data_IF_643693393894
#
_entry.id   IF_643693393894
#
_cell.length_a   1.000
_cell.length_b   1.000
_cell.length_c   1.000
_cell.angle_alpha   90.00
_cell.angle_beta   90.00
_cell.angle_gamma   90.00
#
_symmetry.space_group_name_H-M   'P 1'
#
loop_
_entity.id
_entity.type
_entity.pdbx_description
1 polymer ?
#
# COMPACT_ATOMS: atom_id res chain seq x y z
N UNK A 1 8.07 14.52 -13.07
CA UNK A 1 8.56 15.24 -11.40
C UNK A 1 7.37 15.33 -10.72
N UNK A 2 7.56 14.37 -9.76
CA UNK A 2 5.80 14.43 -9.07
C UNK A 2 6.06 15.96 -8.16
N UNK A 3 4.86 16.92 -7.94
CA UNK A 3 5.16 18.24 -7.37
C UNK A 3 4.14 17.68 -6.55
N UNK A 4 4.33 17.28 -5.21
CA UNK A 4 3.31 17.57 -4.32
C UNK A 4 3.01 18.94 -3.93
N UNK A 5 1.91 19.40 -3.06
CA UNK A 5 1.61 20.55 -2.76
C UNK A 5 2.39 21.24 -1.33
N UNK A 6 2.61 19.78 -0.76
CA UNK A 6 3.13 20.36 0.15
C UNK A 6 4.98 19.33 1.12
N UNK A 7 5.57 20.16 1.19
CA UNK A 7 6.93 19.68 1.45
C UNK A 7 6.91 18.15 2.28
N UNK A 8 8.03 17.33 1.45
CA UNK A 8 8.84 16.00 2.20
C UNK A 8 9.31 16.21 3.49
N UNK A 9 9.00 15.42 4.35
CA UNK A 9 9.04 15.58 5.50
C UNK A 9 10.38 14.40 5.72
N UNK A 10 11.88 15.68 5.78
CA UNK A 10 12.98 14.68 6.15
C UNK A 10 13.28 14.37 7.30
N UNK A 11 13.35 12.63 7.09
CA UNK A 11 13.23 12.18 8.47
C UNK A 11 15.06 11.91 9.07
N UNK A 12 14.73 12.53 10.58
CA UNK A 12 15.73 12.45 11.44
C UNK A 12 16.07 11.04 11.68
N UNK A 13 17.32 10.36 11.50
CA UNK A 13 17.49 9.06 11.94
C UNK A 13 18.14 8.96 13.39
N UNK A 14 16.89 7.99 14.08
CA UNK A 14 17.52 7.47 15.43
C UNK A 14 17.71 6.12 15.43
N UNK A 15 18.34 5.96 16.62
CA UNK A 15 19.39 4.85 17.39
C UNK A 15 17.81 4.13 17.25
N UNK A 16 16.88 4.40 18.01
CA UNK A 16 15.68 3.68 17.97
C UNK A 16 15.24 2.81 16.56
N UNK A 17 15.26 3.91 15.37
CA UNK A 17 14.70 3.47 14.29
C UNK A 17 15.67 2.76 13.60
N UNK A 18 17.14 2.90 13.98
CA UNK A 18 18.08 1.55 12.98
C UNK A 18 18.28 0.20 13.76
N UNK A 19 18.57 0.47 15.01
CA UNK A 19 17.78 -1.00 15.81
C UNK A 19 16.60 -1.56 15.18
N UNK A 20 15.45 -1.37 15.15
CA UNK A 20 13.96 -1.03 14.54
C UNK A 20 13.81 -1.86 13.29
N UNK A 21 15.05 -1.25 12.43
CA UNK A 21 15.17 -1.59 11.02
C UNK A 21 15.87 -2.67 11.30
N UNK A 22 16.93 -2.89 11.86
CA UNK A 22 18.07 -3.99 12.03
C UNK A 22 17.29 -5.13 12.30
N UNK A 23 16.43 -5.17 13.04
CA UNK A 23 15.32 -6.35 13.61
C UNK A 23 14.78 -7.12 13.05
N UNK A 24 14.06 -6.54 11.89
CA UNK A 24 13.02 -6.60 10.87
C UNK A 24 13.65 -6.90 9.64
N UNK A 25 14.84 -6.03 9.33
CA UNK A 25 15.32 -5.93 8.16
C UNK A 25 15.21 -7.49 7.27
N UNK A 26 15.41 -8.64 7.65
CA UNK A 26 15.43 -9.80 6.86
C UNK A 26 13.96 -10.03 6.53
N UNK A 27 13.26 -9.67 6.81
CA UNK A 27 11.70 -10.12 7.16
C UNK A 27 10.94 -9.13 5.96
N UNK A 28 11.08 -7.87 6.59
CA UNK A 28 10.54 -6.67 5.67
C UNK A 28 11.23 -6.13 3.94
N UNK A 29 12.52 -6.36 4.23
CA UNK A 29 12.79 -6.51 2.72
C UNK A 29 12.85 -8.43 2.01
N UNK A 30 12.28 -9.02 2.53
CA UNK A 30 12.24 -10.36 1.13
C UNK A 30 10.59 -10.15 1.12
N UNK A 31 9.94 -9.45 2.12
CA UNK A 31 8.61 -8.99 1.50
C UNK A 31 8.19 -8.20 0.90
N UNK A 32 9.19 -6.96 0.96
CA UNK A 32 9.21 -5.84 -0.19
C UNK A 32 9.69 -6.09 -1.05
N UNK A 33 10.85 -7.11 -1.67
CA UNK A 33 11.38 -7.69 -2.91
C UNK A 33 10.60 -8.62 -3.57
N UNK A 34 9.98 -9.34 -3.06
CA UNK A 34 8.48 -10.16 -3.82
C UNK A 34 7.46 -9.71 -4.07
N UNK A 35 6.79 -8.53 -3.26
CA UNK A 35 5.94 -7.33 -4.10
C UNK A 35 6.48 -7.06 -4.75
N UNK A 36 7.45 -5.87 -4.50
CA UNK A 36 8.27 -5.21 -6.01
C UNK A 36 8.28 -5.78 -7.27
N UNK A 37 8.52 -7.19 -7.19
CA UNK A 37 8.87 -7.84 -8.35
C UNK A 37 7.30 -7.92 -9.44
N UNK A 38 6.47 -8.11 -8.20
CA UNK A 38 4.54 -7.85 -9.37
C UNK A 38 4.47 -6.50 -9.59
N UNK A 39 4.65 -5.48 -8.41
CA UNK A 39 4.53 -3.96 -9.35
C UNK A 39 5.34 -3.98 -10.28
N UNK A 40 6.95 -4.47 -10.71
CA UNK A 40 7.69 -3.66 -11.78
C UNK A 40 6.93 -4.59 -13.23
N UNK A 41 6.70 -5.45 -13.05
CA UNK A 41 5.61 -5.66 -13.94
C UNK A 41 4.70 -5.30 -14.68
N UNK A 42 3.67 -4.02 -14.02
CA UNK A 42 2.87 -3.45 -14.06
C UNK A 42 3.41 -1.78 -14.41
N UNK A 43 4.90 -1.92 -14.18
CA UNK A 43 5.04 -0.05 -13.83
C UNK A 43 5.69 0.22 -15.83
N UNK A 44 5.43 -0.57 -16.95
CA UNK A 44 6.54 -0.79 -17.90
C UNK A 44 6.03 0.75 -18.56
N UNK A 45 4.97 1.37 -18.85
CA UNK A 45 4.64 2.39 -19.40
C UNK A 45 4.37 3.82 -18.00
N UNK A 46 5.08 3.61 -17.33
CA UNK A 46 4.49 4.87 -16.04
C UNK A 46 6.13 5.19 -16.05
N UNK A 47 5.95 6.26 -15.51
CA UNK A 47 7.08 7.15 -15.23
C UNK A 47 7.40 7.92 -13.96
N UNK A 48 6.29 7.74 -13.13
CA UNK A 48 6.38 7.81 -11.79
C UNK A 48 5.11 6.68 -11.02
N UNK A 49 5.40 7.00 -9.75
CA UNK A 49 4.53 5.76 -9.15
C UNK A 49 4.82 6.88 -7.40
N UNK A 50 2.79 6.77 -6.92
CA UNK A 50 3.26 7.26 -5.40
C UNK A 50 2.59 5.66 -5.25
N UNK A 51 3.36 5.51 -3.59
CA UNK A 51 3.06 4.16 -2.68
C UNK A 51 2.35 5.05 -1.47
N UNK A 52 0.95 4.74 -1.49
CA UNK A 52 -0.12 5.29 -0.84
C UNK A 52 0.03 4.29 0.31
N UNK A 53 -0.32 5.29 1.62
CA UNK A 53 -0.12 4.41 2.46
C UNK A 53 1.23 3.76 3.14
N UNK A 54 2.28 4.15 2.55
CA UNK A 54 3.88 3.44 2.29
C UNK A 54 4.08 2.92 3.76
N UNK A 55 3.68 3.50 4.55
CA UNK A 55 4.14 3.04 6.53
C UNK A 55 5.45 3.54 6.66
N UNK A 56 6.24 1.89 6.82
CA UNK A 56 7.77 2.11 7.09
C UNK A 56 8.76 2.15 5.37
N UNK A 57 7.65 2.79 4.94
CA UNK A 57 8.68 2.96 3.29
C UNK A 57 9.77 1.71 3.25
N UNK A 58 9.76 0.73 3.58
CA UNK A 58 10.72 -0.38 3.15
C UNK A 58 10.52 -0.96 1.43
N UNK A 59 9.31 -0.78 1.66
CA UNK A 59 8.68 -1.29 -0.30
C UNK A 59 8.70 -0.02 -0.87
N UNK A 60 8.76 1.02 -0.15
CA UNK A 60 8.97 2.20 -1.46
C UNK A 60 10.65 2.30 -1.80
N UNK A 61 11.30 2.29 -1.02
CA UNK A 61 12.79 1.77 -1.09
C UNK A 61 12.96 0.83 -1.74
N UNK A 62 12.73 -0.48 -1.74
CA UNK A 62 12.91 -1.28 -2.39
C UNK A 62 12.66 -0.84 -4.25
N UNK A 63 10.97 -0.50 -4.07
CA UNK A 63 10.67 -0.02 -5.68
C UNK A 63 11.92 0.86 -6.34
N UNK A 64 12.81 1.80 -5.30
CA UNK A 64 13.27 3.07 -5.63
C UNK A 64 14.85 2.66 -5.77
N UNK A 65 15.03 1.58 -5.50
CA UNK A 65 16.62 0.92 -5.90
C UNK A 65 16.14 -0.24 -7.05
N UNK A 66 14.93 -0.40 -7.68
CA UNK A 66 14.77 -1.42 -8.49
C UNK A 66 14.58 -0.94 -10.35
N UNK A 67 13.96 0.61 -10.00
CA UNK A 67 13.67 1.37 -11.22
C UNK A 67 14.37 2.78 -11.27
N UNK A 68 14.48 3.25 -12.42
CA UNK A 68 15.08 4.65 -12.65
C UNK A 68 13.29 5.29 -12.69
N UNK A 69 12.30 5.25 -11.95
CA UNK A 69 11.15 5.99 -12.59
C UNK A 69 11.11 6.73 -10.74
N UNK A 70 10.04 7.59 -11.06
CA UNK A 70 10.30 8.60 -9.76
C UNK A 70 8.88 8.04 -9.24
N UNK A 71 9.81 7.39 -7.31
CA UNK A 71 9.10 6.78 -6.50
C UNK A 71 8.71 7.60 -5.42
N UNK A 72 7.76 7.52 -4.82
CA UNK A 72 7.10 8.81 -3.52
C UNK A 72 6.46 7.95 -2.69
N UNK A 73 6.63 8.18 -1.32
CA UNK A 73 5.89 7.62 -0.19
C UNK A 73 5.07 8.98 0.68
N UNK A 74 3.75 8.63 0.24
CA UNK A 74 2.37 9.34 1.19
C UNK A 74 2.00 8.57 2.17
N UNK A 75 1.68 9.53 3.42
CA UNK A 75 1.04 8.56 4.56
C UNK A 75 0.70 9.82 5.37
N UNK A 76 -0.60 8.99 6.16
CA UNK A 76 -0.84 10.11 7.42
C UNK A 76 -0.45 10.13 8.46
N UNK A 77 0.55 9.19 8.71
CA UNK A 77 1.49 8.87 9.49
C UNK A 77 2.39 8.99 9.42
N UNK A 78 3.64 9.22 9.99
CA UNK A 78 5.19 9.20 9.96
C UNK A 78 5.67 7.80 10.51
N UNK A 79 5.62 7.03 10.13
CA UNK A 79 6.33 5.66 10.37
C UNK A 79 7.58 5.26 9.84
N UNK A 80 8.37 6.13 8.86
CA UNK A 80 9.42 5.79 7.93
C UNK A 80 10.54 5.51 8.54
N UNK A 81 11.22 3.93 8.09
CA UNK A 81 12.02 3.25 8.86
C UNK A 81 13.84 3.68 7.18
N UNK A 82 13.25 4.43 6.67
CA UNK A 82 14.34 4.58 5.26
C UNK A 82 14.92 6.01 5.64
N UNK A 83 15.88 6.02 4.58
CA UNK A 83 16.00 7.68 4.65
C UNK A 83 15.81 8.28 3.83
N UNK A 84 14.34 7.91 2.67
CA UNK A 84 13.58 8.53 1.98
C UNK A 84 12.73 9.79 2.36
N UNK A 85 12.52 10.82 1.70
CA UNK A 85 11.83 11.54 2.05
C UNK A 85 10.18 11.31 2.30
N UNK A 86 9.22 11.39 2.86
CA UNK A 86 7.93 11.26 3.47
C UNK A 86 7.05 11.97 3.25
N UNK A 87 5.86 12.03 2.22
CA UNK A 87 4.98 13.12 2.37
C UNK A 87 3.67 12.97 3.02
N UNK A 88 3.69 13.94 3.98
CA UNK A 88 2.46 13.79 5.12
C UNK A 88 1.35 14.47 4.27
N UNK A 89 0.36 14.12 4.30
CA UNK A 89 -1.21 13.78 4.33
C UNK A 89 -2.34 14.59 5.15
N UNK A 90 -3.27 15.08 5.36
CA UNK A 90 -4.40 15.08 6.18
C UNK A 90 -5.36 13.97 6.45
N UNK A 91 -5.20 13.10 5.39
CA UNK A 91 -6.17 11.77 5.17
C UNK A 91 -7.14 12.23 4.31
N UNK A 92 -7.22 13.28 4.31
CA UNK A 92 -8.44 13.50 3.21
C UNK A 92 -8.38 13.95 1.40
N UNK A 93 -7.33 14.78 1.26
CA UNK A 93 -7.03 15.08 0.25
C UNK A 93 -5.44 15.27 -0.27
N UNK A 94 -5.04 14.36 -1.19
CA UNK A 94 -3.65 14.07 -1.76
C UNK A 94 -3.04 15.38 -2.14
N UNK A 95 -2.28 15.63 -2.22
CA UNK A 95 -1.45 16.47 -2.03
C UNK A 95 -1.07 16.78 -3.53
N UNK A 96 -1.68 16.39 -4.69
CA UNK A 96 -1.22 16.24 -5.82
C UNK A 96 -2.32 16.78 -7.11
N UNK A 97 -2.21 17.18 -7.93
CA UNK A 97 -2.53 17.75 -8.86
C UNK A 97 -3.69 16.54 -9.91
N UNK A 98 -4.34 17.09 -10.28
CA UNK A 98 -5.43 15.71 -10.93
C UNK A 98 -4.95 15.39 -12.22
N UNK A 99 -4.98 14.17 -12.34
CA UNK A 99 -3.91 13.08 -13.22
C UNK A 99 -2.38 13.34 -13.60
N UNK A 100 -2.14 13.59 -12.47
CA UNK A 100 -0.39 13.93 -12.11
C UNK A 100 0.20 12.83 -12.04
N UNK A 101 -0.02 11.76 -11.70
CA UNK A 101 0.54 10.21 -11.51
C UNK A 101 0.05 9.18 -12.12
N UNK A 102 1.37 8.50 -12.57
CA UNK A 102 1.13 7.63 -13.51
C UNK A 102 0.22 6.09 -13.22
N UNK A 103 1.23 6.33 -11.95
CA UNK A 103 0.85 5.51 -10.88
C UNK A 103 0.42 5.17 -9.92
N UNK A 104 -0.33 4.63 -9.07
CA UNK A 104 -0.67 4.44 -7.31
C UNK A 104 -0.49 3.35 -7.32
N UNK A 105 0.31 3.00 -6.25
CA UNK A 105 0.72 1.72 -5.45
C UNK A 105 -0.33 1.93 -4.31
N UNK A 106 -1.13 0.74 -3.82
CA UNK A 106 -2.15 0.34 -2.27
C UNK A 106 -1.61 -0.44 -2.19
N UNK A 107 -0.64 -0.82 -0.83
CA UNK A 107 -0.22 -1.90 0.04
C UNK A 107 -0.81 -2.58 1.01
N UNK A 108 -1.52 -3.09 1.10
CA UNK A 108 -2.56 -3.37 2.37
C UNK A 108 -2.93 -2.19 3.18
N UNK A 109 -3.72 -1.43 2.97
CA UNK A 109 -4.05 0.28 3.05
C UNK A 109 -5.68 0.40 3.10
N UNK A 110 -6.03 -0.63 1.90
CA UNK A 110 -7.91 0.57 1.95
C UNK A 110 -8.20 -0.49 3.45
N UNK A 111 -8.60 -1.35 3.61
CA UNK A 111 -8.92 -1.90 4.82
C UNK A 111 -8.73 -1.20 6.22
N UNK A 112 -8.11 -0.12 5.91
CA UNK A 112 -7.55 0.49 7.23
C UNK A 112 -8.12 2.11 7.05
N UNK A 113 -8.87 1.92 6.10
CA UNK A 113 -9.37 3.27 5.73
C UNK A 113 -10.84 3.24 5.92
N UNK A 114 -11.60 4.16 6.84
CA UNK A 114 -12.54 4.88 7.19
C UNK A 114 -13.54 5.25 6.22
N UNK A 115 -12.82 5.61 5.15
CA UNK A 115 -13.93 5.97 4.12
C UNK A 115 -13.22 5.17 2.74
N UNK A 116 -13.33 4.04 2.23
CA UNK A 116 -12.91 3.61 1.13
C UNK A 116 -13.32 4.18 -0.24
N UNK A 117 -14.67 4.18 -0.45
CA UNK A 117 -15.13 5.26 -1.69
C UNK A 117 -14.64 6.42 -1.72
N UNK A 118 -14.22 6.92 -0.86
CA UNK A 118 -13.67 8.56 -0.66
C UNK A 118 -12.05 8.11 -1.33
N UNK A 119 -11.22 7.58 -0.71
CA UNK A 119 -10.19 7.19 -0.79
C UNK A 119 -9.81 6.73 -2.27
N UNK A 120 -10.93 5.74 -2.54
CA UNK A 120 -10.83 5.32 -4.02
C UNK A 120 -10.85 6.36 -5.44
N UNK A 121 -11.76 7.27 -4.79
CA UNK A 121 -12.12 8.69 -5.66
C UNK A 121 -11.17 9.75 -5.80
N UNK A 122 -10.01 9.82 -4.41
CA UNK A 122 -9.22 10.52 -4.25
C UNK A 122 -8.08 9.88 -4.97
N UNK A 123 -7.64 8.74 -5.12
CA UNK A 123 -7.01 7.90 -6.01
C UNK A 123 -7.02 7.69 -7.18
N UNK A 124 -8.36 7.45 -7.63
CA UNK A 124 -8.49 7.93 -9.03
C UNK A 124 -8.61 9.24 -9.74
N UNK A 125 -8.44 10.36 -8.87
CA UNK A 125 -8.15 11.94 -9.04
C UNK A 125 -7.07 11.94 -9.48
N UNK A 126 -5.82 11.36 -8.81
CA UNK A 126 -4.35 11.86 -8.85
C UNK A 126 -4.07 11.22 -9.75
N UNK A 127 -4.15 9.67 -10.21
CA UNK A 127 -3.61 8.67 -10.99
C UNK A 127 -4.75 8.99 -12.17
N UNK A 128 -2.89 8.55 -13.57
CA UNK A 128 -3.99 8.75 -14.84
C UNK A 128 -4.07 7.55 -15.29
N UNK A 129 -3.28 6.51 -15.27
CA UNK A 129 -3.01 5.14 -15.80
C UNK A 129 -3.58 4.19 -15.02
N UNK A 130 -3.36 3.79 -14.09
CA UNK A 130 -3.49 2.42 -13.55
C UNK A 130 -3.46 2.61 -12.14
N UNK A 131 -3.43 1.88 -10.83
CA UNK A 131 -3.45 1.94 -9.83
C UNK A 131 -3.42 0.30 -9.29
N UNK A 132 -2.39 -0.22 -8.34
CA UNK A 132 -2.04 -1.14 -8.28
C UNK A 132 -2.53 -1.34 -6.62
N UNK A 133 -3.34 -2.71 -6.75
CA UNK A 133 -3.68 -2.92 -4.98
C UNK A 133 -3.14 -4.13 -4.93
N UNK A 134 -2.88 -4.57 -3.14
CA UNK A 134 -2.19 -5.54 -2.74
C UNK A 134 -3.33 -5.23 -1.43
N UNK A 135 -3.97 -6.14 -1.55
CA UNK A 135 -4.95 -6.33 -0.16
C UNK A 135 -4.98 -7.95 0.36
N UNK A 136 -5.25 -8.17 1.76
CA UNK A 136 -5.79 -9.61 2.16
C UNK A 136 -7.45 -9.80 2.01
N UNK A 137 -7.46 -11.11 1.93
CA UNK A 137 -8.89 -11.16 1.66
C UNK A 137 -9.05 -12.37 2.38
N UNK A 138 -10.34 -12.71 2.81
CA UNK A 138 -10.99 -14.11 3.41
C UNK A 138 -12.05 -14.24 2.25
N UNK A 139 -11.71 -15.83 3.21
CA UNK A 139 -13.03 -16.85 2.11
C UNK A 139 -14.25 -17.64 3.15
N UNK A 140 -13.72 -16.95 4.43
CA UNK A 140 -15.13 -17.74 5.42
C UNK A 140 -14.95 -16.81 6.64
N UNK A 141 -16.15 -17.59 7.60
CA UNK A 141 -16.12 -16.58 8.77
C UNK A 141 -14.71 -16.46 9.71
N UNK A 142 -14.07 -18.14 9.47
CA UNK A 142 -12.59 -18.56 9.74
C UNK A 142 -11.44 -17.68 9.64
N UNK A 143 -11.36 -17.72 8.21
CA UNK A 143 -10.26 -16.41 7.87
C UNK A 143 -11.04 -15.07 8.11
N UNK A 144 -11.76 -15.22 8.30
CA UNK A 144 -12.09 -13.46 8.63
C UNK A 144 -11.39 -13.27 9.91
N UNK A 145 -12.45 -14.06 11.26
CA UNK A 145 -11.32 -13.76 12.38
C UNK A 145 -10.39 -13.98 12.36
N UNK A 146 -9.28 -14.69 11.78
CA UNK A 146 -8.01 -14.57 11.59
C UNK A 146 -7.26 -13.23 11.49
N UNK A 147 -8.13 -12.72 10.41
CA UNK A 147 -7.21 -11.67 9.80
C UNK A 147 -7.71 -10.40 11.15
N UNK A 148 -8.98 -10.00 11.78
CA UNK A 148 -9.34 -9.52 12.85
C UNK A 148 -8.07 -9.40 14.02
N UNK A 149 -7.90 -11.10 14.60
CA UNK A 149 -6.78 -11.01 15.31
C UNK A 149 -5.37 -10.64 15.17
N UNK A 150 -5.21 -11.02 13.62
CA UNK A 150 -3.82 -10.53 13.46
C UNK A 150 -3.72 -8.72 13.49
N UNK A 151 -4.50 -8.16 12.84
CA UNK A 151 -4.66 -6.98 13.00
C UNK A 151 -4.61 -6.03 14.39
N UNK A 152 -5.36 -6.68 15.36
CA UNK A 152 -5.80 -5.86 16.83
C UNK A 152 -4.35 -6.92 17.08
N UNK A 153 -3.53 -7.78 17.02
CA UNK A 153 -2.32 -7.99 17.16
C UNK A 153 -1.11 -7.07 17.07
N UNK A 154 -1.56 -6.37 15.53
CA UNK A 154 -0.74 -4.85 15.46
C UNK A 154 -0.91 -4.10 15.95
N UNK A 155 -2.06 -3.99 16.24
CA UNK A 155 -2.84 -2.23 17.15
C UNK A 155 -2.00 -2.08 18.27
N UNK A 156 -1.80 -3.44 19.07
CA UNK A 156 -1.44 -3.52 20.08
C UNK A 156 0.10 -3.09 20.46
N UNK A 157 1.05 -3.13 19.36
CA UNK A 157 2.32 -3.07 19.55
C UNK A 157 2.56 -1.31 18.68
N UNK A 158 1.29 -0.77 17.50
CA UNK A 158 1.30 0.71 17.55
C UNK A 158 0.17 1.03 17.99
N UNK A 159 0.27 1.95 18.49
CA UNK A 159 -0.48 2.64 19.37
C UNK A 159 -1.43 4.30 18.65
N UNK A 160 -1.32 4.23 17.59
CA UNK A 160 -1.55 5.60 16.95
C UNK A 160 -2.85 4.94 15.67
N UNK A 161 -3.17 4.22 15.41
CA UNK A 161 -3.99 4.11 14.09
C UNK A 161 -5.41 3.31 15.22
N UNK A 162 -6.52 4.25 14.03
CA UNK A 162 -7.92 3.65 14.43
C UNK A 162 -7.98 2.94 13.28
N UNK A 163 -8.49 1.73 13.04
CA UNK A 163 -8.84 0.50 12.38
C UNK A 163 -9.95 -0.22 12.26
N UNK A 164 -10.86 0.56 11.15
CA UNK A 164 -11.57 -0.03 10.96
C UNK A 164 -11.44 -1.24 9.93
N UNK A 165 -11.72 -2.49 10.46
CA UNK A 165 -11.36 -3.75 9.77
C UNK A 165 -12.28 -4.31 8.85
N UNK A 166 -12.02 -3.74 8.13
CA UNK A 166 -12.94 -3.08 6.71
C UNK A 166 -12.30 -4.11 5.60
N UNK A 167 -12.19 -5.64 6.18
CA UNK A 167 -11.36 -6.51 5.02
C UNK A 167 -13.26 -6.99 4.38
N UNK A 168 -12.70 -7.38 3.33
CA UNK A 168 -13.55 -7.86 2.00
C UNK A 168 -13.09 -9.05 1.37
N UNK A 169 -14.12 -9.87 0.62
CA UNK A 169 -13.46 -11.09 -0.21
C UNK A 169 -13.25 -10.32 -0.92
N UNK A 170 -12.63 -11.20 -2.65
CA UNK A 170 -12.41 -11.11 -3.47
C UNK A 170 -13.22 -10.83 -4.54
N UNK A 171 -14.40 -11.36 -4.81
CA UNK A 171 -15.35 -10.53 -5.19
C UNK A 171 -16.03 -9.16 -4.80
N UNK A 172 -16.18 -9.15 -3.57
CA UNK A 172 -16.54 -7.45 -2.99
C UNK A 172 -15.19 -6.57 -3.38
N UNK A 173 -14.18 -6.73 -3.44
CA UNK A 173 -13.38 -5.88 -3.77
C UNK A 173 -13.33 -5.89 -5.16
N UNK A 174 -13.14 -6.92 -6.14
CA UNK A 174 -14.01 -6.43 -7.56
C UNK A 174 -15.10 -5.52 -7.62
N UNK A 175 -15.96 -5.83 -6.97
CA UNK A 175 -17.32 -5.52 -7.21
C UNK A 175 -17.18 -3.91 -6.73
N UNK A 176 -16.57 -3.45 -5.07
CA UNK A 176 -16.11 -1.97 -5.05
C UNK A 176 -15.33 -1.32 -6.30
N UNK A 177 -14.18 -1.64 -6.82
CA UNK A 177 -14.02 -1.36 -7.12
C UNK A 177 -14.95 -0.56 -9.23
N UNK A 178 -15.38 -1.69 -9.61
CA UNK A 178 -16.13 -1.54 -10.77
C UNK A 178 -17.29 -0.28 -10.55
N UNK A 179 -18.08 -0.73 -9.22
CA UNK A 179 -18.65 0.66 -8.83
C UNK A 179 -18.30 1.95 -8.66
N UNK A 180 -17.01 1.79 -8.40
CA UNK A 180 -15.58 3.17 -8.76
C UNK A 180 -15.11 3.58 -9.77
N UNK A 181 -15.64 3.13 -11.29
CA UNK A 181 -15.31 3.07 -12.67
C UNK A 181 -13.94 2.86 -12.06
N UNK A 182 -13.15 1.77 -11.69
CA UNK A 182 -12.03 0.99 -12.13
C UNK A 182 -11.87 -0.05 -12.49
N UNK A 183 -11.67 -0.48 -14.08
CA UNK A 183 -11.17 -1.50 -15.05
C UNK A 183 -10.49 -2.45 -14.00
N UNK A 184 -10.93 -3.68 -13.33
CA UNK A 184 -9.97 -5.05 -12.71
C UNK A 184 -9.01 -5.28 -14.52
N UNK A 185 -8.29 -4.83 -14.78
CA UNK A 185 -7.24 -5.74 -15.61
C UNK A 185 -6.80 -6.77 -15.09
N UNK A 186 -6.30 -6.47 -13.89
CA UNK A 186 -5.23 -8.20 -13.39
C UNK A 186 -5.82 -8.60 -12.26
N UNK A 187 -6.04 -9.65 -11.46
CA UNK A 187 -6.28 -10.25 -10.57
C UNK A 187 -5.93 -11.48 -9.85
N UNK A 188 -4.83 -11.76 -9.52
CA UNK A 188 -3.88 -13.39 -9.15
C UNK A 188 -3.52 -13.09 -7.58
N UNK A 189 -3.75 -14.35 -6.38
CA UNK A 189 -3.34 -14.72 -5.51
C UNK A 189 -1.45 -14.53 -5.47
N UNK A 190 -1.84 -14.05 -4.54
CA UNK A 190 -0.01 -14.10 -4.46
C UNK A 190 0.27 -14.85 -3.24
N UNK A 191 1.32 -16.07 -3.18
CA UNK A 191 1.67 -17.29 -2.93
C UNK A 191 2.78 -16.49 -1.38
N UNK A 192 2.36 -16.67 -0.38
CA UNK A 192 3.27 -16.04 0.67
C UNK A 192 4.27 -17.57 0.88
N UNK A 193 5.13 -17.51 1.20
CA UNK A 193 6.54 -18.50 1.59
C UNK A 193 6.67 -18.23 2.99
N UNK A 194 6.90 -19.11 3.93
CA UNK A 194 5.95 -19.85 4.59
C UNK A 194 5.77 -19.30 6.01
N UNK A 195 4.71 -19.68 6.66
CA UNK A 195 4.58 -21.08 7.16
C UNK A 195 3.20 -21.79 6.73
N UNK A 196 2.70 -22.69 6.79
CA UNK A 196 1.49 -23.60 6.86
C UNK A 196 0.13 -22.64 7.49
N UNK A 197 0.10 -22.15 8.40
CA UNK A 197 -0.90 -21.57 9.39
C UNK A 197 -1.51 -19.71 8.68
N UNK A 198 -0.42 -19.37 7.50
CA UNK A 198 -1.17 -17.96 6.94
C UNK A 198 -2.04 -18.44 5.82
N UNK A 199 -2.14 -19.61 4.87
CA UNK A 199 -2.92 -20.15 4.41
C UNK A 199 -4.35 -20.08 4.62
N UNK A 200 -4.57 -19.23 5.56
CA UNK A 200 -6.37 -19.40 5.58
C UNK A 200 -6.51 -17.89 5.20
N UNK A 201 -5.39 -17.02 5.10
CA UNK A 201 -5.73 -16.29 4.85
C UNK A 201 -4.92 -15.40 3.07
N UNK A 202 -5.62 -14.90 1.93
CA UNK A 202 -5.28 -15.15 1.02
C UNK A 202 -4.93 -13.50 0.72
N UNK A 203 -3.34 -13.39 0.16
CA UNK A 203 -3.06 -11.75 -0.67
C UNK A 203 -3.47 -12.19 -2.37
N UNK A 204 -4.46 -10.96 -2.10
CA UNK A 204 -4.56 -10.61 -3.98
C UNK A 204 -3.85 -9.35 -4.28
N UNK A 205 -3.24 -9.81 -5.70
CA UNK A 205 -2.85 -8.37 -6.48
C UNK A 205 -3.99 -8.22 -7.24
N UNK A 206 -4.06 -6.86 -7.62
CA UNK A 206 -5.27 -6.18 -8.55
C UNK A 206 -4.46 -5.62 -8.98
N UNK A 207 -4.42 -5.14 -10.08
CA UNK A 207 -4.54 -3.84 -11.16
C UNK A 207 -5.54 -3.72 -11.80
N UNK A 208 -5.54 -2.09 -11.88
CA UNK A 208 -6.77 -1.31 -11.95
C UNK A 208 -6.74 -0.33 -12.78
N UNK A 209 -7.26 -0.52 -13.95
CA UNK A 209 -7.53 1.03 -15.03
C UNK A 209 -8.00 2.24 -14.04
N UNK A 210 -8.12 3.04 -14.81
CA UNK A 210 -8.06 4.47 -14.79
C UNK A 210 -8.76 4.92 -16.14
N UNK A 211 -9.98 5.10 -16.12
CA UNK A 211 -10.64 5.90 -17.34
C UNK A 211 -10.79 7.33 -17.13
#
# INVERSE_FOLDING_TARGET
MIKPDTKPVEQKWTLKRALRRFLFKIVLEARAKRLARHIMESLDDCSNLIDFGCGDMILTECLHGMTDKEVVGVDTVNSNLTRLPLILYDGNRLPFDDKSIDAALVAFVLHHCSDIEKMLAELKRVTRKKIIVFEEVYQNLLSQKILHCHDFGNRLLSSKMEIPLNFLTHDKWIQTFREHNLSVNKSFRIYQYPPPMMNLTHQIFFELGVD
#
